data_IF_800756903229
#
_entry.id   IF_800756903229
#
_cell.length_a   1.000
_cell.length_b   1.000
_cell.length_c   1.000
_cell.angle_alpha   90.00
_cell.angle_beta   90.00
_cell.angle_gamma   90.00
#
_symmetry.space_group_name_H-M   'P 1'
#
loop_
_entity.id
_entity.type
_entity.pdbx_description
1 polymer ?
#
# COMPACT_ATOMS: atom_id res chain seq x y z
N UNK A 1 6.20 12.15 -11.45
CA UNK A 1 4.59 11.63 -11.53
C UNK A 1 4.37 12.24 -10.43
N UNK A 2 3.11 13.21 -10.42
CA UNK A 2 2.40 13.31 -9.66
C UNK A 2 1.70 12.43 -8.96
N UNK A 3 2.26 11.81 -7.72
CA UNK A 3 1.53 10.60 -7.25
C UNK A 3 0.62 11.50 -6.20
N UNK A 4 -0.79 11.04 -5.89
CA UNK A 4 -1.71 11.48 -4.68
C UNK A 4 -0.70 11.18 -3.26
N UNK A 5 -1.39 12.61 -2.61
CA UNK A 5 -0.96 12.30 -1.62
C UNK A 5 -1.11 11.22 -0.65
N UNK A 6 -2.31 10.54 -0.43
CA UNK A 6 -2.76 9.02 0.05
C UNK A 6 -1.91 8.37 -0.03
N UNK A 7 -1.24 8.21 -1.31
CA UNK A 7 -0.86 6.96 -1.93
C UNK A 7 0.43 6.89 -1.57
N UNK A 8 1.06 7.90 -1.34
CA UNK A 8 2.33 8.25 -0.87
C UNK A 8 2.35 7.80 0.15
N UNK A 9 1.74 8.40 0.89
CA UNK A 9 1.80 8.09 2.68
C UNK A 9 1.37 6.50 2.92
N UNK A 10 0.68 5.71 1.90
CA UNK A 10 0.45 4.45 2.43
C UNK A 10 1.63 3.13 1.94
N UNK A 11 2.52 4.27 0.59
CA UNK A 11 4.13 4.12 0.20
C UNK A 11 5.09 3.51 1.23
N UNK A 12 5.12 5.16 1.62
CA UNK A 12 6.08 5.06 2.69
C UNK A 12 5.75 4.31 3.67
N UNK A 13 4.37 4.03 4.61
CA UNK A 13 4.36 3.61 5.81
C UNK A 13 4.56 1.59 5.08
N UNK A 14 3.87 1.07 4.16
CA UNK A 14 4.35 -0.32 3.51
C UNK A 14 6.12 -0.57 3.55
N UNK A 15 6.80 0.44 3.12
CA UNK A 15 8.19 0.44 3.63
C UNK A 15 8.62 0.32 4.78
N UNK A 16 8.06 0.40 5.70
CA UNK A 16 8.50 0.23 7.11
C UNK A 16 8.28 -0.87 7.24
N UNK A 17 7.75 -1.81 6.61
CA UNK A 17 8.20 -3.56 7.13
C UNK A 17 9.53 -4.53 6.35
N UNK A 18 9.53 -5.10 7.74
CA UNK A 18 10.77 -6.01 7.42
C UNK A 18 10.93 -6.38 5.62
N UNK A 19 11.87 -5.84 4.79
CA UNK A 19 12.06 -6.66 3.66
C UNK A 19 11.00 -6.41 2.46
N UNK A 20 10.28 -4.96 3.20
CA UNK A 20 9.33 -4.18 2.01
C UNK A 20 10.48 -3.04 1.42
N UNK A 21 10.96 -2.90 0.90
CA UNK A 21 11.44 -1.76 -0.36
C UNK A 21 10.41 -0.95 -1.21
N UNK A 22 10.87 0.44 -1.45
CA UNK A 22 10.34 1.43 -1.45
C UNK A 22 9.23 1.14 -3.14
N UNK A 23 10.03 0.53 -4.43
CA UNK A 23 9.67 -0.11 -5.14
C UNK A 23 8.94 -1.22 -4.91
N UNK A 24 8.82 -2.06 -3.96
CA UNK A 24 7.66 -3.29 -3.30
C UNK A 24 6.68 -2.73 -3.02
N UNK A 25 6.75 -1.81 -1.83
CA UNK A 25 5.64 -0.63 -1.01
C UNK A 25 4.58 0.21 -2.28
N UNK A 26 5.50 0.34 -3.27
CA UNK A 26 4.55 0.61 -4.48
C UNK A 26 3.58 0.00 -5.43
N UNK A 27 4.23 -1.33 -5.66
CA UNK A 27 3.64 -2.12 -6.17
C UNK A 27 2.57 -2.64 -5.68
N UNK A 28 2.36 -2.76 -3.97
CA UNK A 28 1.79 -3.04 -2.74
C UNK A 28 0.89 -2.21 -2.74
N UNK A 29 0.72 -0.87 -2.77
CA UNK A 29 -0.14 0.00 -2.15
C UNK A 29 -0.93 -0.16 -3.63
N UNK A 30 -0.43 -0.02 -4.71
CA UNK A 30 -1.34 0.02 -6.24
C UNK A 30 -2.02 -0.91 -6.06
N UNK A 31 -1.48 -2.09 -5.78
CA UNK A 31 -2.35 -3.46 -5.69
C UNK A 31 -3.39 -3.23 -4.92
N UNK A 32 -3.28 -2.63 -3.29
CA UNK A 32 -4.72 -2.61 -2.58
C UNK A 32 -5.60 -1.55 -3.17
N UNK A 33 -5.34 -0.32 -3.93
CA UNK A 33 -5.74 0.76 -5.11
C UNK A 33 -7.13 -0.42 -5.65
N UNK A 34 -6.62 -1.89 -6.18
CA UNK A 34 -7.49 -2.59 -7.01
C UNK A 34 -8.06 -3.58 -6.35
N UNK A 35 -7.65 -3.70 -5.06
CA UNK A 35 -8.20 -5.14 -4.56
C UNK A 35 -9.88 -4.56 -4.31
N UNK A 36 -10.68 -5.45 -3.95
CA UNK A 36 -11.83 -5.25 -3.48
C UNK A 36 -11.93 -4.57 -2.17
N UNK A 37 -13.01 -3.55 -1.79
CA UNK A 37 -12.92 -3.22 -0.09
C UNK A 37 -12.63 -3.99 0.87
N UNK A 38 -13.54 -5.78 0.78
CA UNK A 38 -13.80 -6.25 1.60
C UNK A 38 -12.10 -6.84 1.77
N UNK A 39 -11.66 -7.24 0.81
CA UNK A 39 -10.36 -8.12 1.12
C UNK A 39 -9.29 -6.68 2.09
N UNK A 40 -9.56 -5.78 1.22
CA UNK A 40 -8.57 -4.50 2.25
C UNK A 40 -9.12 -4.71 3.93
N UNK A 41 -10.08 -4.56 4.08
CA UNK A 41 -11.09 -4.41 5.62
C UNK A 41 -10.60 -5.98 6.31
N UNK A 42 -10.05 -6.82 5.50
CA UNK A 42 -9.60 -8.25 6.22
C UNK A 42 -8.08 -7.74 6.40
N UNK A 43 -7.66 -7.25 5.49
CA UNK A 43 -6.23 -7.49 5.95
C UNK A 43 -6.07 -6.32 7.06
N UNK A 44 -7.02 -5.16 7.21
CA UNK A 44 -6.99 -4.11 8.72
C UNK A 44 -7.53 -5.03 10.09
N UNK A 45 -8.32 -5.41 9.64
CA UNK A 45 -8.78 -6.28 11.06
C UNK A 45 -8.06 -7.49 11.08
N UNK A 46 -7.44 -8.43 10.56
CA UNK A 46 -6.76 -9.13 11.11
C UNK A 46 -6.10 -9.15 11.70
#
# INVERSE_FOLDING_TARGET
MQIAEPLLVAIEELSKLPGIGKKTAQRLAIHLLKCEDQQVERLITA
#
